data_IF_769862704778
#
_entry.id   IF_769862704778
#
_cell.length_a   1.000
_cell.length_b   1.000
_cell.length_c   1.000
_cell.angle_alpha   90.00
_cell.angle_beta   90.00
_cell.angle_gamma   90.00
#
_symmetry.space_group_name_H-M   'P 1'
#
loop_
_entity.id
_entity.type
_entity.pdbx_description
1 polymer ?
#
# COMPACT_ATOMS: atom_id res chain seq x y z
N UNK A 1 -30.29 40.65 -68.59
CA UNK A 1 -31.73 40.36 -68.92
C UNK A 1 -32.06 39.62 -68.16
N UNK A 2 -32.81 39.92 -67.16
CA UNK A 2 -33.49 38.69 -66.01
C UNK A 2 -35.09 38.44 -66.95
N UNK A 3 -35.50 36.79 -67.03
CA UNK A 3 -37.25 37.22 -66.01
C UNK A 3 -37.03 36.16 -64.74
N UNK A 4 -37.83 35.66 -64.15
CA UNK A 4 -39.19 36.61 -63.70
C UNK A 4 -39.62 35.80 -62.44
N UNK A 5 -40.32 36.19 -61.75
CA UNK A 5 -41.32 36.13 -60.56
C UNK A 5 -41.38 34.55 -60.15
N UNK A 6 -41.87 34.70 -58.69
CA UNK A 6 -43.05 34.24 -57.83
C UNK A 6 -42.94 34.48 -56.31
N UNK A 7 -43.99 35.21 -55.98
CA UNK A 7 -44.62 35.30 -54.61
C UNK A 7 -44.81 34.44 -53.34
N UNK A 8 -44.31 35.55 -52.42
CA UNK A 8 -44.49 34.84 -50.83
C UNK A 8 -46.44 34.70 -50.22
N UNK A 9 -46.09 33.84 -49.38
CA UNK A 9 -46.71 34.36 -48.05
C UNK A 9 -47.86 33.43 -47.76
N UNK A 10 -47.49 32.71 -45.79
CA UNK A 10 -48.86 32.79 -45.16
C UNK A 10 -49.39 31.38 -45.09
N UNK A 11 -49.66 30.57 -44.54
CA UNK A 11 -50.40 30.65 -43.12
C UNK A 11 -50.33 29.41 -42.11
N UNK A 12 -50.39 29.21 -41.02
CA UNK A 12 -50.52 28.46 -40.33
C UNK A 12 -51.65 27.45 -40.10
N UNK A 13 -51.77 26.51 -40.09
CA UNK A 13 -53.01 25.24 -39.74
C UNK A 13 -51.93 23.92 -39.18
N UNK A 14 -52.39 23.51 -37.84
CA UNK A 14 -52.07 22.55 -37.40
C UNK A 14 -53.57 21.02 -37.17
N UNK A 15 -53.14 19.93 -37.98
CA UNK A 15 -54.24 19.21 -37.00
C UNK A 15 -53.25 18.16 -36.98
N UNK A 16 -53.52 17.10 -35.18
CA UNK A 16 -53.51 16.31 -34.64
C UNK A 16 -54.20 14.97 -35.77
N UNK A 17 -53.16 13.93 -35.89
CA UNK A 17 -54.09 12.79 -35.49
C UNK A 17 -53.30 11.70 -36.20
N UNK A 18 -52.35 11.05 -35.80
CA UNK A 18 -51.95 9.26 -35.79
C UNK A 18 -50.69 9.03 -37.14
N UNK A 19 -49.16 8.55 -36.79
CA UNK A 19 -49.16 7.32 -36.84
C UNK A 19 -48.08 6.71 -35.65
N UNK A 20 -48.61 5.86 -35.14
CA UNK A 20 -47.80 4.82 -34.50
C UNK A 20 -46.37 4.51 -34.87
N UNK A 21 -45.43 4.78 -34.02
CA UNK A 21 -44.39 3.79 -34.21
C UNK A 21 -43.59 3.41 -32.72
N UNK A 22 -43.95 1.93 -32.13
CA UNK A 22 -43.38 1.90 -31.34
C UNK A 22 -42.17 1.63 -30.95
N UNK A 23 -41.42 2.22 -29.88
CA UNK A 23 -40.07 1.58 -29.44
C UNK A 23 -39.87 2.37 -28.12
N UNK A 24 -40.20 1.53 -27.18
CA UNK A 24 -40.02 1.46 -25.83
C UNK A 24 -38.34 1.70 -25.33
N UNK A 25 -38.41 2.71 -24.40
CA UNK A 25 -37.06 3.22 -23.91
C UNK A 25 -37.17 2.05 -23.41
N UNK A 26 -35.93 1.06 -23.68
CA UNK A 26 -35.14 0.60 -22.53
C UNK A 26 -34.06 1.09 -22.35
N UNK A 27 -34.07 2.07 -21.33
CA UNK A 27 -33.21 2.80 -20.52
C UNK A 27 -32.32 1.59 -20.17
N UNK A 28 -31.41 2.58 -20.84
CA UNK A 28 -29.77 2.11 -20.29
C UNK A 28 -29.34 2.29 -19.00
N UNK A 29 -30.01 2.08 -18.09
CA UNK A 29 -29.29 1.90 -16.77
C UNK A 29 -27.73 1.12 -16.92
N UNK A 30 -27.05 1.82 -17.13
CA UNK A 30 -25.21 1.34 -17.20
C UNK A 30 -25.53 2.38 -14.86
N UNK A 31 -26.27 0.97 -14.15
CA UNK A 31 -25.84 1.53 -13.10
C UNK A 31 -24.50 1.16 -12.51
N UNK A 32 -23.49 2.48 -12.50
CA UNK A 32 -22.10 2.09 -12.00
C UNK A 32 -21.77 1.23 -10.91
N UNK A 33 -22.18 -0.37 -11.10
CA UNK A 33 -21.72 -1.22 -9.73
C UNK A 33 -20.03 -0.90 -9.57
N UNK A 34 -19.69 -0.25 -9.09
CA UNK A 34 -18.17 0.20 -8.85
C UNK A 34 -17.81 0.15 -7.30
N UNK A 35 -18.67 -0.81 -6.67
CA UNK A 35 -18.20 -1.40 -5.31
C UNK A 35 -18.51 -2.84 -5.73
N UNK A 36 -17.58 -3.67 -4.95
CA UNK A 36 -17.72 -5.36 -5.11
C UNK A 36 -19.36 -5.61 -4.18
N UNK A 37 -20.02 -6.44 -4.73
CA UNK A 37 -21.13 -7.18 -3.99
C UNK A 37 -20.98 -7.58 -2.53
N UNK A 38 -19.79 -7.26 -1.95
CA UNK A 38 -19.80 -7.43 -0.95
C UNK A 38 -19.08 -6.85 -0.18
N UNK A 39 -19.79 -6.15 0.81
CA UNK A 39 -19.02 -5.01 1.29
C UNK A 39 -18.08 -5.46 2.75
N UNK A 40 -17.18 -5.04 3.03
CA UNK A 40 -16.68 -5.25 4.26
C UNK A 40 -17.73 -5.43 5.73
N UNK A 41 -17.19 -6.33 6.48
CA UNK A 41 -17.80 -6.45 7.93
C UNK A 41 -16.90 -6.58 8.92
N UNK A 42 -17.40 -6.11 9.88
CA UNK A 42 -16.58 -6.46 11.17
C UNK A 42 -16.57 -7.84 11.51
N UNK A 43 -15.45 -8.37 11.92
CA UNK A 43 -15.85 -9.69 12.51
C UNK A 43 -16.72 -9.84 14.00
N UNK A 44 -17.23 -11.02 13.42
CA UNK A 44 -18.41 -11.50 14.85
C UNK A 44 -17.19 -12.19 15.67
N UNK A 45 -17.76 -12.46 17.30
CA UNK A 45 -17.51 -13.00 18.22
C UNK A 45 -16.85 -14.46 17.58
N UNK A 46 -17.56 -15.12 17.52
CA UNK A 46 -17.78 -16.27 17.39
C UNK A 46 -16.79 -16.58 16.26
N UNK A 47 -16.62 -15.80 15.26
CA UNK A 47 -14.87 -16.21 14.13
C UNK A 47 -14.14 -15.56 15.16
N UNK A 48 -13.41 -15.14 16.26
CA UNK A 48 -12.67 -14.92 17.09
C UNK A 48 -12.43 -15.64 18.38
N UNK A 49 -13.06 -16.22 18.49
CA UNK A 49 -13.43 -16.93 19.93
C UNK A 49 -12.07 -17.63 20.11
N UNK A 50 -11.55 -18.81 19.47
CA UNK A 50 -10.76 -19.37 19.33
C UNK A 50 -9.02 -18.38 19.49
N UNK A 51 -9.22 -17.07 18.79
CA UNK A 51 -7.76 -16.58 18.82
C UNK A 51 -7.89 -15.62 20.61
N UNK A 52 -9.16 -15.36 21.22
CA UNK A 52 -9.35 -14.90 22.65
C UNK A 52 -9.33 -15.73 22.66
N UNK A 53 -9.32 -16.92 23.06
CA UNK A 53 -9.14 -18.14 23.85
C UNK A 53 -7.93 -18.51 23.69
N UNK A 54 -7.45 -18.27 23.16
CA UNK A 54 -5.60 -18.60 22.96
C UNK A 54 -4.39 -17.89 23.17
N UNK A 55 -5.22 -16.31 23.71
CA UNK A 55 -4.48 -14.78 24.31
C UNK A 55 -4.71 -14.71 25.13
N UNK A 56 -5.86 -15.33 26.16
CA UNK A 56 -7.12 -14.45 27.14
C UNK A 56 -6.02 -14.60 28.64
N UNK A 57 -4.96 -14.94 28.93
CA UNK A 57 -3.79 -14.22 29.99
C UNK A 57 -2.62 -13.88 29.29
N UNK A 58 -2.96 -13.08 27.74
CA UNK A 58 -1.99 -12.39 27.38
C UNK A 58 -1.61 -11.10 28.10
N UNK A 59 -2.78 -10.40 28.82
CA UNK A 59 -2.85 -9.15 29.28
C UNK A 59 -3.38 -8.03 28.39
N UNK A 60 -3.48 -8.56 27.10
CA UNK A 60 -3.58 -7.52 25.86
C UNK A 60 -4.91 -7.00 25.75
N UNK A 61 -5.04 -5.41 25.71
CA UNK A 61 -6.48 -5.29 25.36
C UNK A 61 -7.19 -6.16 24.64
N UNK A 62 -8.23 -6.03 25.34
CA UNK A 62 -9.41 -6.60 24.23
C UNK A 62 -9.09 -8.37 24.39
N UNK A 63 -8.18 -8.70 25.17
CA UNK A 63 -7.95 -10.48 25.08
C UNK A 63 -8.87 -11.21 26.06
N UNK A 64 -10.05 -10.49 27.30
CA UNK A 64 -10.25 -10.93 28.07
C UNK A 64 -11.84 -10.75 28.02
N UNK A 65 -12.47 -10.26 26.30
CA UNK A 65 -13.17 -10.47 26.11
C UNK A 65 -14.27 -11.99 26.12
N UNK A 66 -15.27 -11.95 26.61
CA UNK A 66 -16.08 -13.29 26.63
C UNK A 66 -17.19 -13.39 25.75
N UNK A 67 -18.27 -11.75 25.56
CA UNK A 67 -19.43 -11.94 24.71
C UNK A 67 -19.53 -10.69 23.62
N UNK A 68 -20.09 -11.52 22.82
CA UNK A 68 -20.54 -11.04 21.73
C UNK A 68 -21.03 -9.25 21.50
N UNK A 69 -21.53 -8.83 22.69
CA UNK A 69 -21.91 -7.26 22.28
C UNK A 69 -20.67 -6.94 22.68
N UNK A 70 -20.09 -6.80 24.10
CA UNK A 70 -18.56 -6.40 24.17
C UNK A 70 -17.83 -6.37 23.00
N UNK A 71 -17.45 -7.45 22.45
CA UNK A 71 -16.69 -7.31 21.16
C UNK A 71 -17.28 -6.49 20.39
N UNK A 72 -17.91 -6.67 19.54
CA UNK A 72 -18.57 -5.77 18.47
C UNK A 72 -18.50 -4.10 18.91
N UNK A 73 -18.82 -4.07 20.14
CA UNK A 73 -18.33 -2.50 20.74
C UNK A 73 -16.71 -2.48 20.55
N UNK A 74 -16.30 -3.03 21.27
CA UNK A 74 -14.52 -3.00 21.25
C UNK A 74 -13.69 -3.26 20.00
N UNK A 75 -14.40 -3.67 18.94
CA UNK A 75 -13.62 -4.11 17.54
C UNK A 75 -13.91 -3.12 16.70
N UNK A 76 -15.32 -2.18 16.60
CA UNK A 76 -15.32 -1.22 15.94
C UNK A 76 -14.69 0.24 16.93
N UNK A 77 -14.24 0.37 18.10
CA UNK A 77 -13.49 1.34 18.67
C UNK A 77 -12.07 1.04 18.34
N UNK A 78 -11.54 0.07 18.50
CA UNK A 78 -10.66 -0.14 17.62
C UNK A 78 -9.95 0.07 16.57
N UNK A 79 -10.85 -0.09 15.47
CA UNK A 79 -10.85 0.00 14.03
C UNK A 79 -10.95 1.73 13.61
N UNK A 80 -11.97 2.26 14.80
CA UNK A 80 -11.97 3.79 14.69
C UNK A 80 -10.47 4.15 15.20
N UNK A 81 -9.75 3.87 15.95
CA UNK A 81 -8.10 4.13 16.51
C UNK A 81 -7.32 3.97 15.96
N UNK A 82 -7.33 2.93 14.90
CA UNK A 82 -6.39 1.98 14.10
C UNK A 82 -6.83 3.20 12.70
N UNK A 83 -7.60 3.72 12.49
CA UNK A 83 -8.03 4.71 11.38
C UNK A 83 -8.11 5.90 11.71
N UNK A 84 -7.71 6.16 13.48
CA UNK A 84 -7.06 7.77 13.60
C UNK A 84 -5.62 7.83 13.51
N UNK A 85 -4.96 7.07 12.74
CA UNK A 85 -3.45 6.69 12.82
C UNK A 85 -2.94 7.01 11.48
N UNK A 86 -4.05 7.27 10.64
CA UNK A 86 -3.95 7.23 9.31
C UNK A 86 -3.14 9.08 9.11
N UNK A 87 -3.42 9.72 9.35
CA UNK A 87 -3.29 11.29 9.55
C UNK A 87 -1.33 11.29 10.25
N UNK A 88 -1.44 10.57 11.14
CA UNK A 88 0.28 10.19 11.62
C UNK A 88 1.10 9.35 11.12
N UNK A 89 0.55 8.81 10.35
CA UNK A 89 1.19 8.19 8.94
C UNK A 89 1.25 9.00 7.98
N UNK A 90 0.65 9.76 7.42
CA UNK A 90 0.84 11.15 6.77
C UNK A 90 1.87 12.24 6.93
N UNK A 91 1.26 12.56 7.96
CA UNK A 91 2.91 13.39 8.90
C UNK A 91 4.07 12.85 8.90
N UNK A 92 4.33 11.48 8.79
CA UNK A 92 5.51 11.05 8.79
C UNK A 92 6.33 10.90 7.54
N UNK A 93 5.27 10.53 6.44
CA UNK A 93 5.75 10.73 5.29
C UNK A 93 6.08 12.10 4.48
N UNK A 94 5.10 13.56 4.94
CA UNK A 94 5.47 14.68 4.86
C UNK A 94 7.41 14.94 5.42
N UNK A 95 7.44 14.72 6.27
CA UNK A 95 8.72 14.49 7.32
C UNK A 95 10.01 14.14 6.58
N UNK A 96 9.49 12.93 5.78
CA UNK A 96 10.45 12.23 5.14
C UNK A 96 10.47 12.81 3.57
N UNK A 97 9.22 13.63 3.30
CA UNK A 97 9.49 14.63 1.98
C UNK A 97 10.39 15.40 2.41
N UNK A 98 10.23 16.55 3.82
CA UNK A 98 11.25 17.38 3.70
C UNK A 98 12.27 16.82 3.83
N UNK A 99 12.82 15.72 4.77
CA UNK A 99 14.22 15.27 4.70
C UNK A 99 15.08 14.74 3.03
N UNK A 100 14.10 14.19 2.33
CA UNK A 100 14.95 13.60 1.51
C UNK A 100 14.25 13.82 0.45
N UNK A 101 13.18 14.83 -0.10
CA UNK A 101 12.51 15.41 -1.17
C UNK A 101 13.05 16.31 -1.99
N UNK A 102 13.01 15.97 -3.66
CA UNK A 102 13.62 16.49 -4.82
C UNK A 102 12.80 17.11 -5.33
N UNK A 103 11.62 17.18 -5.14
CA UNK A 103 11.06 18.08 -6.07
C UNK A 103 10.20 19.44 -5.83
N UNK A 104 10.26 19.35 -4.61
CA UNK A 104 9.77 21.07 -4.33
C UNK A 104 11.20 21.89 -4.03
N UNK A 105 11.88 21.38 -3.77
CA UNK A 105 13.59 21.95 -3.82
C UNK A 105 14.76 21.26 -4.39
N UNK A 106 15.88 22.74 -4.53
CA UNK A 106 17.19 22.42 -4.66
C UNK A 106 18.16 22.12 -3.76
N UNK A 107 17.31 22.45 -2.51
CA UNK A 107 18.58 22.32 -1.59
C UNK A 107 19.03 20.84 -1.45
N UNK A 108 20.05 20.39 -1.00
CA UNK A 108 21.03 19.23 -0.78
C UNK A 108 19.52 18.87 0.58
N UNK A 109 19.89 17.21 0.27
CA UNK A 109 18.90 16.37 1.00
C UNK A 109 19.72 16.03 2.15
N UNK A 110 19.03 16.07 3.11
CA UNK A 110 19.73 15.85 5.07
C UNK A 110 20.12 14.25 4.53
N UNK A 111 21.31 13.68 5.06
CA UNK A 111 21.97 12.24 5.35
C UNK A 111 21.24 11.52 5.80
N UNK A 112 20.76 11.62 6.61
CA UNK A 112 19.67 10.71 7.74
C UNK A 112 18.89 11.19 8.53
N UNK A 113 18.08 10.95 8.77
CA UNK A 113 17.17 11.35 10.20
C UNK A 113 17.98 11.89 11.57
N UNK A 114 19.26 11.35 12.02
CA UNK A 114 20.12 11.73 13.12
C UNK A 114 20.44 12.92 12.25
N UNK A 115 21.04 13.53 11.70
CA UNK A 115 21.38 14.11 11.67
C UNK A 115 20.74 15.56 10.71
N UNK A 116 19.15 15.41 10.98
CA UNK A 116 18.01 16.59 10.94
C UNK A 116 18.09 17.36 12.24
N UNK A 117 18.63 16.75 13.73
CA UNK A 117 18.85 17.31 14.27
C UNK A 117 19.76 17.55 15.63
N UNK A 118 20.00 18.13 16.59
CA UNK A 118 21.23 18.19 17.62
C UNK A 118 20.82 17.06 18.21
N UNK A 119 21.54 17.04 19.49
CA UNK A 119 20.95 15.38 20.07
C UNK A 119 20.10 16.21 21.27
N UNK A 120 20.18 17.53 21.23
CA UNK A 120 19.38 17.95 22.57
C UNK A 120 17.73 18.32 21.55
N UNK A 121 17.85 17.80 20.19
CA UNK A 121 16.49 17.61 19.80
C UNK A 121 16.37 18.77 18.93
N UNK A 122 17.09 20.04 19.03
CA UNK A 122 16.66 21.12 17.93
C UNK A 122 17.16 21.00 16.59
N UNK A 123 16.59 21.15 15.72
CA UNK A 123 16.69 21.10 14.20
C UNK A 123 17.62 22.20 14.21
N UNK A 124 18.36 21.19 12.36
CA UNK A 124 19.29 21.79 12.39
C UNK A 124 18.95 22.85 11.10
N UNK A 125 20.07 23.70 10.92
CA UNK A 125 19.94 24.71 9.82
C UNK A 125 19.10 24.50 8.19
N UNK A 126 19.83 23.24 7.76
CA UNK A 126 19.29 22.26 6.74
C UNK A 126 17.96 21.95 6.97
N UNK A 127 17.58 21.09 8.04
CA UNK A 127 16.44 21.16 8.14
C UNK A 127 15.06 22.53 8.23
N UNK A 128 15.93 23.03 8.88
CA UNK A 128 15.01 24.47 8.49
C UNK A 128 14.49 25.17 7.71
N UNK A 129 15.72 25.02 7.06
CA UNK A 129 15.81 25.80 5.23
C UNK A 129 14.98 24.76 4.42
N UNK A 130 14.53 23.63 4.80
CA UNK A 130 13.61 22.82 4.06
C UNK A 130 12.55 22.54 4.43
N UNK A 131 11.87 22.75 5.34
CA UNK A 131 10.97 23.46 5.84
C UNK A 131 10.49 24.19 5.32
N UNK A 132 10.94 25.48 5.28
CA UNK A 132 10.81 26.75 4.60
C UNK A 132 10.33 26.28 3.39
N UNK A 133 11.72 25.62 2.75
CA UNK A 133 11.19 25.28 0.84
C UNK A 133 9.63 24.60 0.77
N UNK A 134 9.57 23.41 1.98
CA UNK A 134 7.94 23.44 1.24
C UNK A 134 6.93 23.97 1.85
N UNK A 135 7.17 25.03 2.54
CA UNK A 135 6.22 26.24 2.83
C UNK A 135 5.98 26.90 1.34
N UNK A 136 6.87 27.15 0.36
CA UNK A 136 7.17 28.37 -0.32
C UNK A 136 6.63 27.73 -1.49
N UNK A 137 7.07 26.23 -1.29
CA UNK A 137 6.38 25.34 -2.78
C UNK A 137 4.75 25.23 -2.60
N UNK A 138 4.49 25.08 -1.71
CA UNK A 138 2.59 25.08 -1.05
C UNK A 138 2.11 26.18 -1.41
N UNK A 139 2.51 27.20 -1.16
CA UNK A 139 1.83 29.22 -1.71
C UNK A 139 1.98 29.16 -2.93
N UNK A 140 3.18 28.73 -3.77
CA UNK A 140 3.49 28.88 -5.53
C UNK A 140 2.31 28.24 -6.13
N UNK A 141 1.51 26.97 -5.69
CA UNK A 141 0.53 26.30 -6.57
C UNK A 141 1.48 25.73 -7.10
N UNK A 142 2.55 25.05 -6.90
CA UNK A 142 3.59 24.35 -8.02
C UNK A 142 2.43 23.05 -8.22
N UNK A 143 3.01 22.39 -9.44
CA UNK A 143 1.94 21.08 -10.20
C UNK A 143 2.30 19.66 -9.59
N UNK A 144 3.00 19.95 -8.91
CA UNK A 144 3.80 18.56 -7.71
C UNK A 144 2.80 17.75 -6.75
N UNK A 145 2.12 16.41 -7.81
CA UNK A 145 1.42 15.64 -6.95
C UNK A 145 1.14 15.84 -5.59
N UNK A 146 2.25 15.41 -4.98
CA UNK A 146 3.20 15.66 -3.39
C UNK A 146 2.61 16.66 -2.76
N UNK A 147 3.01 17.75 -2.97
CA UNK A 147 2.80 19.05 -2.58
C UNK A 147 1.34 19.79 -3.01
N UNK A 148 0.76 18.61 -3.77
CA UNK A 148 -0.85 19.21 -3.56
C UNK A 148 -1.26 18.29 -2.46
N UNK A 149 -0.85 17.12 -2.52
CA UNK A 149 -1.46 15.79 -1.21
C UNK A 149 -1.36 16.64 0.22
N UNK A 150 0.58 17.36 0.21
CA UNK A 150 0.09 18.04 1.75
C UNK A 150 -0.33 19.47 1.99
N UNK A 151 -1.02 20.13 0.62
CA UNK A 151 -2.09 21.08 0.69
C UNK A 151 -3.44 20.57 0.83
N UNK A 152 -3.73 19.33 0.35
CA UNK A 152 -5.09 19.23 0.90
C UNK A 152 -4.52 18.40 2.29
N UNK A 153 -4.40 17.70 2.63
CA UNK A 153 -4.02 17.20 4.33
C UNK A 153 -3.67 18.74 4.98
N UNK A 154 -3.07 19.29 4.80
CA UNK A 154 -3.13 20.74 5.84
C UNK A 154 -4.68 21.28 5.67
N UNK A 155 -4.99 21.33 4.65
CA UNK A 155 -6.69 22.32 4.52
C UNK A 155 -7.64 21.46 5.70
N UNK A 156 -7.40 20.25 5.17
CA UNK A 156 -8.36 19.12 6.25
C UNK A 156 -8.06 18.93 7.38
N UNK A 157 -7.02 19.51 7.94
CA UNK A 157 -6.29 19.60 9.39
C UNK A 157 -6.79 20.89 9.76
N UNK A 158 -7.30 22.03 9.42
CA UNK A 158 -7.55 23.20 9.40
C UNK A 158 -6.35 24.21 9.36
N UNK A 159 -5.40 23.54 9.19
CA UNK A 159 -3.78 24.40 9.25
C UNK A 159 -3.81 25.65 8.01
N UNK A 160 -3.58 26.54 8.71
CA UNK A 160 -3.60 27.70 7.44
C UNK A 160 -2.75 28.36 7.31
N UNK A 161 -2.77 29.01 6.19
CA UNK A 161 -1.20 30.45 5.48
C UNK A 161 -0.65 30.44 6.73
N UNK A 162 0.53 30.56 6.62
CA UNK A 162 1.26 30.83 7.44
C UNK A 162 1.73 29.71 8.78
N UNK A 163 0.80 29.05 9.48
CA UNK A 163 1.14 27.92 9.84
C UNK A 163 1.81 26.92 9.89
N UNK A 164 1.85 26.57 8.10
CA UNK A 164 2.77 25.42 7.86
C UNK A 164 3.94 24.76 8.53
N UNK A 165 4.91 26.13 8.49
CA UNK A 165 6.36 26.14 9.07
C UNK A 165 6.43 25.39 10.20
N UNK A 166 5.53 26.20 11.23
CA UNK A 166 5.63 25.96 12.91
C UNK A 166 4.84 24.38 13.21
N UNK A 167 4.00 24.00 12.12
CA UNK A 167 3.51 22.59 12.02
C UNK A 167 4.42 21.53 11.85
N UNK A 168 5.08 21.92 10.54
CA UNK A 168 6.10 21.19 9.81
C UNK A 168 7.21 21.43 11.08
N UNK A 169 7.56 22.20 11.53
CA UNK A 169 8.63 21.90 12.63
C UNK A 169 8.27 20.91 13.68
N UNK A 170 7.37 21.39 14.58
CA UNK A 170 6.78 20.44 15.47
C UNK A 170 6.46 18.90 14.79
N UNK A 171 6.11 18.72 13.73
CA UNK A 171 5.80 17.62 13.22
C UNK A 171 6.98 16.47 12.76
N UNK A 172 8.08 17.34 12.99
CA UNK A 172 9.57 16.42 12.17
C UNK A 172 10.29 16.61 13.45
N UNK A 173 10.47 17.30 14.67
CA UNK A 173 10.87 16.86 16.19
C UNK A 173 10.16 16.01 16.74
N UNK A 174 9.03 15.35 16.79
CA UNK A 174 8.45 14.55 17.01
C UNK A 174 8.71 13.39 16.00
N UNK A 175 8.78 13.13 14.65
CA UNK A 175 9.06 12.39 13.74
C UNK A 175 10.62 11.82 14.38
N UNK A 176 11.98 13.04 14.45
CA UNK A 176 13.03 12.11 14.91
C UNK A 176 13.22 11.51 15.79
N UNK A 177 12.61 12.48 17.24
CA UNK A 177 12.38 11.80 18.55
C UNK A 177 11.48 10.35 18.74
N UNK A 178 10.87 9.84 18.07
CA UNK A 178 10.25 8.65 17.85
C UNK A 178 10.96 7.85 16.84
N UNK A 179 11.55 8.10 15.92
CA UNK A 179 13.03 7.13 15.22
C UNK A 179 14.11 7.03 15.94
N UNK A 180 14.79 7.82 17.07
CA UNK A 180 15.22 7.54 17.79
C UNK A 180 14.75 6.42 18.81
N UNK A 181 13.63 6.86 19.61
CA UNK A 181 12.83 5.96 20.28
C UNK A 181 12.99 4.30 19.74
N UNK A 182 12.71 4.07 18.18
CA UNK A 182 12.59 3.06 17.66
C UNK A 182 14.18 2.24 17.60
N UNK A 183 15.22 3.09 17.47
CA UNK A 183 16.41 2.73 17.50
C UNK A 183 17.23 2.03 18.66
N UNK A 184 16.63 2.81 20.08
CA UNK A 184 16.88 2.51 21.04
C UNK A 184 16.06 0.97 21.61
N UNK A 185 14.87 0.73 21.22
CA UNK A 185 13.99 -0.30 21.74
C UNK A 185 14.65 -1.66 20.76
N UNK A 186 15.23 -1.50 19.93
CA UNK A 186 16.37 -3.02 19.12
C UNK A 186 17.82 -2.50 19.42
N UNK A 187 18.21 -1.80 20.06
CA UNK A 187 19.80 -1.47 21.36
C UNK A 187 19.36 -2.70 21.90
N UNK A 188 18.39 -2.25 23.27
CA UNK A 188 18.09 -2.90 24.00
C UNK A 188 17.74 -4.06 23.57
N UNK A 189 17.14 -4.64 22.80
CA UNK A 189 17.00 -5.98 23.18
C UNK A 189 17.98 -6.49 22.51
N UNK A 190 18.97 -5.96 21.47
CA UNK A 190 19.89 -6.21 20.95
C UNK A 190 21.37 -6.78 22.37
N UNK A 191 21.21 -6.24 23.57
CA UNK A 191 21.60 -6.44 24.59
C UNK A 191 21.26 -7.39 25.34
N UNK A 192 20.02 -7.71 25.31
CA UNK A 192 18.96 -9.10 26.09
C UNK A 192 19.87 -10.78 25.65
N UNK A 193 20.31 -11.40 26.63
CA UNK A 193 20.99 -12.51 26.50
C UNK A 193 20.26 -13.67 25.49
N UNK A 194 18.83 -13.68 24.93
CA UNK A 194 18.28 -14.33 23.99
C UNK A 194 18.01 -13.56 22.67
N UNK A 195 19.22 -14.57 21.67
CA UNK A 195 19.19 -13.89 20.40
C UNK A 195 18.05 -13.70 19.41
N UNK A 196 16.74 -14.47 20.06
CA UNK A 196 15.73 -14.01 19.33
C UNK A 196 14.52 -12.71 20.29
N UNK A 197 15.85 -12.05 20.71
CA UNK A 197 14.76 -10.99 21.13
C UNK A 197 14.47 -9.84 20.19
N UNK A 198 15.55 -9.67 19.50
CA UNK A 198 15.68 -8.14 18.31
C UNK A 198 14.61 -8.83 17.99
N UNK A 199 14.66 -10.31 16.93
CA UNK A 199 13.68 -10.76 16.26
C UNK A 199 12.26 -10.21 16.32
N UNK A 200 11.73 -10.92 17.60
CA UNK A 200 10.55 -10.79 18.44
C UNK A 200 10.39 -9.22 18.47
N UNK A 201 11.31 -8.05 19.01
CA UNK A 201 11.28 -6.71 19.00
C UNK A 201 10.56 -5.72 17.67
N UNK A 202 11.10 -6.46 16.61
CA UNK A 202 10.63 -6.44 15.28
C UNK A 202 9.47 -6.34 14.90
N UNK A 203 8.87 -7.55 15.47
CA UNK A 203 7.59 -7.81 14.82
C UNK A 203 6.54 -6.81 15.04
N UNK A 204 6.44 -6.23 16.67
CA UNK A 204 5.51 -4.94 17.27
C UNK A 204 6.41 -3.68 16.90
N UNK A 205 7.58 -3.14 16.00
CA UNK A 205 8.07 -2.21 16.63
C UNK A 205 7.10 -1.34 16.07
N UNK A 206 6.48 -1.28 15.45
CA UNK A 206 5.67 0.21 15.05
C UNK A 206 4.37 -0.04 15.31
N UNK A 207 4.15 -0.57 16.81
CA UNK A 207 2.53 -0.55 17.39
C UNK A 207 1.95 0.49 17.59
N UNK A 208 2.50 1.68 17.69
CA UNK A 208 2.48 3.02 18.16
C UNK A 208 1.97 4.22 16.89
N UNK A 209 2.88 3.58 16.00
CA UNK A 209 3.15 4.57 15.07
C UNK A 209 2.40 4.68 14.46
N UNK A 210 2.19 6.11 13.29
CA UNK A 210 1.36 6.03 11.71
C UNK A 210 1.00 4.89 11.04
N UNK A 211 0.20 4.91 10.76
CA UNK A 211 0.25 3.77 9.52
C UNK A 211 1.18 4.25 8.21
N UNK A 212 1.97 3.90 7.58
CA UNK A 212 2.33 4.64 6.80
C UNK A 212 1.99 4.27 5.17
N UNK A 213 2.05 4.65 4.17
CA UNK A 213 1.73 4.40 2.68
C UNK A 213 2.54 3.77 2.24
N UNK A 214 3.53 3.83 2.37
CA UNK A 214 5.15 3.58 1.42
C UNK A 214 5.10 2.66 1.25
N UNK A 215 5.25 2.24 -0.43
CA UNK A 215 5.73 1.24 -0.98
C UNK A 215 7.39 0.81 -2.08
N UNK A 216 7.90 -0.13 -1.50
CA UNK A 216 9.08 0.16 -1.97
C UNK A 216 8.56 -1.35 -3.28
N UNK A 217 10.14 -1.85 -4.57
CA UNK A 217 10.05 -2.91 -4.58
C UNK A 217 11.36 -4.15 -4.03
N UNK A 218 11.88 -3.75 -3.07
CA UNK A 218 12.48 -4.80 -2.95
C UNK A 218 11.68 -6.15 -2.13
N UNK A 219 11.06 -5.24 -0.92
CA UNK A 219 9.93 -6.61 -0.54
C UNK A 219 9.28 -7.72 -1.66
N UNK A 220 9.39 -7.37 -2.68
CA UNK A 220 8.43 -8.04 -3.89
C UNK A 220 9.92 -9.28 -4.09
N UNK A 221 10.53 -8.94 -4.59
CA UNK A 221 12.04 -9.65 -4.92
C UNK A 221 11.66 -10.53 -3.77
N UNK A 222 11.87 -10.00 -2.25
CA UNK A 222 11.51 -11.46 -1.13
C UNK A 222 10.44 -12.27 -0.92
N UNK A 223 9.77 -11.77 -1.55
CA UNK A 223 8.52 -12.39 -1.82
C UNK A 223 8.63 -13.27 -3.04
N UNK A 224 9.16 -13.28 -4.77
CA UNK A 224 9.44 -13.97 -5.41
C UNK A 224 10.51 -15.11 -5.07
N UNK A 225 11.49 -14.56 -4.24
CA UNK A 225 12.76 -15.63 -3.93
C UNK A 225 12.01 -17.02 -2.64
N UNK A 226 10.83 -16.47 -2.00
CA UNK A 226 10.14 -17.54 -1.00
C UNK A 226 9.29 -18.17 -2.02
N UNK A 227 8.42 -17.44 -2.69
CA UNK A 227 7.88 -18.57 -3.49
C UNK A 227 8.33 -19.34 -4.78
N UNK A 228 9.68 -18.80 -5.24
CA UNK A 228 10.10 -20.37 -6.03
C UNK A 228 11.08 -20.87 -4.82
N UNK A 229 11.40 -20.87 -3.74
CA UNK A 229 11.92 -21.85 -2.64
C UNK A 229 10.52 -22.70 -2.39
N UNK A 230 9.51 -22.66 -2.66
CA UNK A 230 8.16 -23.33 -1.78
C UNK A 230 7.82 -23.95 -2.91
N UNK A 231 8.57 -23.63 -4.38
CA UNK A 231 8.12 -24.81 -5.80
C UNK A 231 9.31 -25.61 -5.58
N UNK A 232 10.42 -24.93 -5.21
CA UNK A 232 11.54 -26.41 -5.36
C UNK A 232 11.25 -27.26 -4.29
N UNK A 233 10.94 -27.10 -3.39
CA UNK A 233 10.65 -27.88 -2.03
C UNK A 233 9.11 -28.55 -2.15
N UNK A 234 8.45 -28.72 -3.46
CA UNK A 234 7.34 -29.01 -3.60
C UNK A 234 5.78 -28.62 -2.88
N UNK A 235 6.50 -27.45 -2.17
CA UNK A 235 4.81 -27.08 -1.88
C UNK A 235 3.86 -26.14 -2.67
N UNK A 236 4.42 -25.85 -3.84
CA UNK A 236 3.81 -24.96 -4.77
C UNK A 236 3.73 -26.31 -6.04
N UNK A 237 2.28 -25.83 -6.74
CA UNK A 237 2.69 -26.67 -8.28
C UNK A 237 2.55 -25.62 -9.05
N UNK A 238 2.62 -25.72 -10.36
CA UNK A 238 1.70 -24.85 -11.43
C UNK A 238 0.50 -24.56 -11.46
N UNK A 239 0.35 -23.88 -11.84
CA UNK A 239 -0.99 -23.41 -12.36
C UNK A 239 -1.99 -22.95 -11.43
N UNK A 240 -1.80 -23.22 -9.89
CA UNK A 240 -2.57 -23.23 -8.39
C UNK A 240 -2.99 -21.87 -8.04
N UNK A 241 -2.70 -21.16 -8.26
CA UNK A 241 -2.95 -19.24 -8.30
C UNK A 241 -4.29 -19.34 -8.88
N UNK A 242 -5.03 -18.32 -8.93
CA UNK A 242 -5.85 -17.30 -9.30
C UNK A 242 -6.99 -16.28 -8.99
N UNK A 243 -6.20 -16.24 -8.02
CA UNK A 243 -7.05 -15.43 -7.01
C UNK A 243 -6.15 -15.01 -5.77
N UNK A 244 -5.22 -13.76 -6.35
CA UNK A 244 -4.58 -12.95 -5.20
C UNK A 244 -5.05 -11.86 -4.88
N UNK A 245 -4.72 -11.98 -2.92
CA UNK A 245 -4.81 -10.34 -2.58
C UNK A 245 -3.48 -9.90 -1.63
N UNK A 246 -3.42 -8.58 -1.62
CA UNK A 246 -2.63 -7.43 -1.50
C UNK A 246 -2.89 -6.73 -0.02
N UNK A 247 -2.86 -6.97 0.76
CA UNK A 247 -3.03 -6.23 1.94
C UNK A 247 -2.22 -4.99 2.27
N UNK A 248 -2.00 -4.11 2.31
CA UNK A 248 -1.44 -2.89 2.00
C UNK A 248 -0.36 -2.88 1.01
N UNK A 249 -0.85 -2.64 -0.22
CA UNK A 249 -0.45 -2.31 -1.62
C UNK A 249 0.41 -1.30 -1.85
N UNK A 250 -0.15 0.10 -0.80
CA UNK A 250 1.29 1.13 -0.38
C UNK A 250 0.93 2.09 -1.62
N UNK A 251 1.71 2.75 -1.57
CA UNK A 251 1.54 4.27 -2.33
C UNK A 251 2.99 4.87 -2.17
N UNK A 252 3.69 5.49 -3.44
CA UNK A 252 5.03 5.36 -2.82
C UNK A 252 5.00 7.14 -3.19
N UNK A 253 5.07 7.26 -1.42
CA UNK A 253 5.21 8.89 -1.66
C UNK A 253 6.13 9.19 -1.07
N UNK A 254 7.27 9.06 -0.48
CA UNK A 254 8.36 9.27 -0.15
C UNK A 254 9.30 8.28 -0.54
N UNK A 255 10.09 7.46 -0.87
CA UNK A 255 11.25 6.12 -0.39
C UNK A 255 11.98 6.99 1.18
N UNK A 256 12.04 6.03 1.91
CA UNK A 256 12.46 6.54 3.10
C UNK A 256 13.88 6.65 3.13
N UNK A 257 14.55 5.75 1.96
CA UNK A 257 16.14 5.37 1.81
C UNK A 257 16.67 6.58 1.33
N UNK A 258 15.95 6.41 0.17
CA UNK A 258 16.76 7.37 -1.16
C UNK A 258 15.61 8.18 -1.82
N UNK A 259 14.37 8.72 -0.83
CA UNK A 259 13.83 9.96 -0.88
C UNK A 259 13.35 10.44 -2.66
N UNK A 260 13.04 8.94 -3.45
CA UNK A 260 12.59 9.93 -4.55
C UNK A 260 11.22 9.89 -5.16
N UNK A 261 11.43 11.03 -5.43
CA UNK A 261 9.83 11.77 -5.33
C UNK A 261 9.87 12.46 -7.23
N UNK A 262 10.57 12.52 -7.73
CA UNK A 262 10.64 13.56 -9.77
C UNK A 262 9.73 12.32 -10.64
N UNK A 263 8.98 11.64 -9.94
CA UNK A 263 7.42 10.97 -10.93
C UNK A 263 5.98 10.87 -9.98
N UNK A 264 5.67 10.88 -10.78
CA UNK A 264 3.84 10.84 -10.19
C UNK A 264 3.96 9.64 -8.69
N UNK A 265 2.91 9.71 -8.13
CA UNK A 265 2.57 8.57 -7.08
C UNK A 265 2.03 7.57 -7.01
N UNK A 266 2.22 6.50 -7.31
CA UNK A 266 2.39 5.19 -7.49
C UNK A 266 2.45 4.04 -6.60
N UNK A 267 2.18 2.58 -7.03
CA UNK A 267 1.91 1.26 -6.42
C UNK A 267 2.55 0.75 -7.25
N UNK A 268 3.24 -0.46 -6.43
CA UNK A 268 3.91 -1.47 -7.20
C UNK A 268 3.77 -2.65 -6.79
N UNK A 269 3.34 -2.80 -5.84
CA UNK A 269 3.36 -4.40 -5.04
C UNK A 269 1.94 -5.45 -5.99
N UNK A 270 0.70 -4.80 -5.93
CA UNK A 270 -0.36 -5.54 -6.68
C UNK A 270 0.62 -6.20 -8.12
N UNK A 271 1.27 -5.59 -8.86
CA UNK A 271 2.11 -5.66 -10.49
C UNK A 271 2.97 -6.86 -10.11
N UNK A 272 4.05 -6.26 -8.88
CA UNK A 272 5.02 -7.24 -8.84
C UNK A 272 4.54 -8.31 -8.14
N UNK A 273 3.26 -8.65 -7.25
CA UNK A 273 2.66 -9.94 -6.64
C UNK A 273 2.35 -10.67 -7.89
N UNK A 274 1.22 -10.04 -8.61
CA UNK A 274 1.13 -10.40 -10.41
C UNK A 274 2.13 -11.14 -10.98
N UNK A 275 3.17 -10.15 -11.30
CA UNK A 275 3.92 -10.64 -12.20
C UNK A 275 5.04 -11.86 -11.49
N UNK A 276 5.34 -12.07 -10.63
CA UNK A 276 6.07 -13.46 -9.53
C UNK A 276 5.42 -14.67 -9.88
N UNK A 277 4.25 -14.28 -9.61
CA UNK A 277 2.76 -15.29 -9.56
C UNK A 277 2.91 -15.57 -11.08
N UNK A 278 2.90 -15.20 -12.31
CA UNK A 278 3.01 -15.50 -13.87
C UNK A 278 4.79 -15.63 -14.36
N UNK A 279 5.17 -15.28 -13.66
CA UNK A 279 6.78 -15.79 -14.28
C UNK A 279 7.61 -16.77 -13.89
N UNK A 280 6.43 -17.44 -12.53
CA UNK A 280 6.82 -18.66 -11.45
C UNK A 280 5.81 -19.81 -12.27
N UNK A 281 4.85 -19.63 -13.27
CA UNK A 281 4.19 -20.52 -13.84
C UNK A 281 3.11 -21.07 -12.80
N UNK A 282 3.21 -20.12 -11.82
CA UNK A 282 2.00 -20.46 -10.82
C UNK A 282 0.54 -19.84 -11.41
N UNK A 283 0.32 -19.56 -11.95
CA UNK A 283 -0.61 -18.99 -12.84
C UNK A 283 -0.57 -17.92 -14.05
N UNK A 284 -1.33 -17.99 -14.97
CA UNK A 284 -1.80 -17.20 -16.05
C UNK A 284 -2.06 -15.59 -15.61
N UNK A 285 -1.57 -15.16 -16.44
CA UNK A 285 -1.77 -13.39 -16.02
C UNK A 285 -2.75 -12.46 -16.56
N UNK A 286 -3.61 -13.49 -17.61
CA UNK A 286 -4.89 -13.27 -18.02
C UNK A 286 -5.39 -13.49 -17.20
N UNK A 287 -5.91 -14.81 -16.60
CA UNK A 287 -6.53 -15.40 -15.24
C UNK A 287 -6.38 -15.05 -14.09
N UNK A 288 -5.51 -14.58 -13.94
CA UNK A 288 -5.01 -13.94 -12.50
C UNK A 288 -6.15 -12.16 -12.16
N UNK A 289 -6.95 -12.40 -11.03
CA UNK A 289 -7.40 -11.08 -10.59
C UNK A 289 -7.01 -11.51 -9.09
N UNK A 290 -6.37 -9.67 -8.94
CA UNK A 290 -6.10 -8.91 -7.64
C UNK A 290 -6.59 -8.12 -7.34
N UNK A 291 -6.80 -8.77 -5.75
CA UNK A 291 -7.91 -7.62 -4.75
C UNK A 291 -6.82 -6.84 -3.83
N UNK A 292 -6.48 -5.88 -3.92
CA UNK A 292 -6.25 -5.05 -2.73
C UNK A 292 -7.18 -4.83 -1.57
N UNK A 293 -6.74 -4.62 -0.57
CA UNK A 293 -7.17 -4.38 0.78
C UNK A 293 -6.15 -3.46 1.54
N UNK A 294 -6.61 -2.02 2.15
CA UNK A 294 -6.18 -1.16 2.72
C UNK A 294 -7.64 -0.08 3.29
N UNK A 295 -7.05 0.36 4.53
CA UNK A 295 -7.65 1.41 5.25
C UNK A 295 -7.37 2.63 4.90
N UNK A 296 -6.26 3.61 4.20
CA UNK A 296 -5.87 4.44 4.21
C UNK A 296 -6.70 4.54 2.50
N UNK A 297 -7.52 5.99 2.54
CA UNK A 297 -8.38 6.64 1.53
C UNK A 297 -7.62 7.38 0.35
N UNK A 298 -6.20 7.87 0.66
CA UNK A 298 -5.52 7.82 -0.80
C UNK A 298 -4.70 6.84 -1.45
N UNK A 299 -4.56 5.74 -0.54
CA UNK A 299 -4.20 4.55 -1.31
C UNK A 299 -5.05 3.92 -1.90
N UNK A 300 -6.14 3.73 -1.71
CA UNK A 300 -7.76 3.52 -2.25
C UNK A 300 -8.01 4.24 -3.51
N UNK A 301 -8.09 5.57 -3.18
CA UNK A 301 -8.71 6.19 -4.46
C UNK A 301 -7.41 6.57 -5.97
N UNK A 302 -6.10 5.87 -5.33
CA UNK A 302 -4.96 6.06 -6.02
C UNK A 302 -5.36 4.58 -7.06
N UNK A 303 -5.68 3.21 -6.61
CA UNK A 303 -6.14 2.32 -7.06
C UNK A 303 -7.48 2.14 -7.67
N UNK A 304 -8.47 3.14 -7.38
CA UNK A 304 -9.73 3.04 -7.93
C UNK A 304 -8.95 4.00 -9.38
N UNK A 305 -8.74 4.84 -9.09
CA UNK A 305 -8.55 5.76 -10.60
C UNK A 305 -7.69 5.09 -11.48
N UNK A 306 -6.56 3.85 -11.03
CA UNK A 306 -5.78 3.16 -11.69
C UNK A 306 -6.36 2.19 -12.59
N UNK A 307 -7.49 1.50 -11.78
CA UNK A 307 -8.15 0.56 -12.81
C UNK A 307 -9.63 1.22 -13.59
N UNK A 308 -9.95 2.41 -12.93
CA UNK A 308 -10.58 3.40 -14.03
C UNK A 308 -9.66 3.73 -15.23
N UNK A 309 -8.71 4.26 -15.22
CA UNK A 309 -7.83 4.22 -16.80
C UNK A 309 -7.11 2.54 -17.21
N UNK A 310 -7.38 1.58 -16.62
CA UNK A 310 -7.07 0.63 -16.98
C UNK A 310 -7.88 -0.12 -17.92
N UNK A 311 -9.30 0.49 -17.16
CA UNK A 311 -10.37 -0.37 -18.16
C UNK A 311 -10.91 0.72 -19.67
N UNK A 312 -10.46 2.03 -19.17
CA UNK A 312 -10.23 3.07 -20.64
C UNK A 312 -9.07 2.74 -21.57
N UNK A 313 -8.33 1.48 -20.88
CA UNK A 313 -7.17 0.99 -22.00
C UNK A 313 -5.71 1.86 -21.80
N UNK A 314 -5.97 2.98 -20.81
CA UNK A 314 -4.57 3.26 -20.68
C UNK A 314 -3.40 2.42 -19.83
N UNK A 315 -2.19 2.52 -20.21
CA UNK A 315 -1.14 1.84 -19.32
C UNK A 315 -0.99 2.47 -18.11
N UNK A 316 -0.41 1.67 -17.69
CA UNK A 316 -0.21 2.36 -15.87
C UNK A 316 1.91 2.79 -16.06
N UNK A 317 2.38 3.58 -15.81
CA UNK A 317 3.65 3.58 -16.27
C UNK A 317 4.05 3.74 -14.69
N UNK A 318 5.23 2.95 -14.36
CA UNK A 318 5.53 3.13 -13.30
C UNK A 318 7.22 3.40 -13.54
N UNK A 319 7.78 4.15 -12.59
CA UNK A 319 9.18 4.83 -12.38
C UNK A 319 10.08 4.07 -11.79
N UNK A 320 11.48 3.49 -11.68
CA UNK A 320 11.91 2.58 -10.91
C UNK A 320 13.24 2.71 -10.46
N UNK A 321 13.44 3.98 -9.73
CA UNK A 321 15.30 4.01 -9.72
C UNK A 321 16.15 3.44 -8.55
N UNK A 322 16.45 3.37 -8.91
CA UNK A 322 17.79 2.85 -7.95
C UNK A 322 19.10 3.79 -8.12
N UNK A 323 19.51 3.74 -6.74
CA UNK A 323 20.88 4.47 -6.21
C UNK A 323 21.83 3.37 -6.58
N UNK A 324 22.80 3.35 -7.36
CA UNK A 324 23.91 2.51 -7.93
C UNK A 324 24.85 2.48 -6.52
N UNK A 325 25.13 3.33 -5.40
CA UNK A 325 25.80 3.47 -4.25
C UNK A 325 24.96 2.72 -3.70
N UNK A 326 24.03 2.40 -3.29
CA UNK A 326 23.14 1.50 -2.35
C UNK A 326 23.87 -0.27 -2.14
N UNK A 327 24.58 -0.51 -3.19
CA UNK A 327 25.37 -1.48 -3.57
C UNK A 327 24.57 -3.13 -3.38
N UNK A 328 23.01 -3.06 -3.86
CA UNK A 328 22.61 -3.93 -4.18
C UNK A 328 22.87 -5.17 -4.98
N UNK A 329 22.79 -6.40 -4.38
CA UNK A 329 22.73 -7.77 -4.73
C UNK A 329 22.77 -8.10 -6.42
N UNK A 330 23.51 -8.86 -6.77
CA UNK A 330 23.45 -8.81 -7.70
C UNK A 330 22.05 -9.73 -8.72
N UNK A 331 21.49 -10.09 -7.56
CA UNK A 331 19.94 -10.94 -7.72
C UNK A 331 18.84 -9.34 -7.76
N UNK A 332 19.14 -9.15 -6.62
CA UNK A 332 18.19 -7.87 -6.29
C UNK A 332 18.30 -6.53 -7.55
N UNK A 333 19.34 -6.55 -7.94
CA UNK A 333 19.61 -5.93 -9.63
C UNK A 333 19.11 -6.72 -10.58
N UNK A 334 19.32 -8.04 -10.68
CA UNK A 334 18.62 -8.70 -11.66
C UNK A 334 16.93 -8.68 -11.66
N UNK A 335 16.17 -8.39 -10.71
CA UNK A 335 14.98 -8.33 -10.17
C UNK A 335 14.48 -7.09 -10.94
N UNK A 336 14.99 -6.08 -10.35
CA UNK A 336 15.01 -4.75 -10.93
C UNK A 336 14.85 -4.80 -12.08
N UNK A 337 16.07 -5.34 -13.24
CA UNK A 337 16.16 -4.86 -14.56
C UNK A 337 14.72 -5.77 -15.27
N UNK A 338 14.62 -7.20 -14.45
CA UNK A 338 13.00 -7.80 -15.19
C UNK A 338 12.08 -7.33 -14.74
N UNK A 339 11.50 -6.88 -13.82
CA UNK A 339 10.43 -6.09 -13.64
C UNK A 339 9.49 -5.41 -14.62
N UNK A 340 8.27 -6.13 -15.11
CA UNK A 340 7.69 -5.16 -15.65
C UNK A 340 7.71 -6.24 -17.10
N UNK A 341 8.47 -7.16 -17.53
CA UNK A 341 8.90 -7.86 -18.98
C UNK A 341 7.65 -8.50 -18.94
N UNK A 342 6.62 -9.14 -18.28
CA UNK A 342 5.44 -9.54 -18.72
C UNK A 342 4.47 -9.11 -18.75
N UNK A 343 3.97 -8.13 -17.71
CA UNK A 343 3.29 -7.58 -17.64
C UNK A 343 2.97 -5.94 -18.71
N UNK A 344 4.08 -5.49 -19.44
CA UNK A 344 4.22 -4.20 -19.71
C UNK A 344 5.55 -4.52 -20.55
N UNK A 345 5.86 -3.42 -21.60
CA UNK A 345 6.76 -2.89 -21.72
C UNK A 345 7.47 -1.87 -21.42
N UNK A 346 8.75 -1.52 -21.98
CA UNK A 346 10.15 -0.71 -21.20
C UNK A 346 9.16 0.54 -22.20
N UNK A 347 9.27 1.71 -21.27
CA UNK A 347 9.38 3.06 -21.63
C UNK A 347 10.67 3.77 -21.22
N UNK A 348 10.77 4.94 -21.80
CA UNK A 348 11.61 6.12 -21.96
C UNK A 348 11.30 6.72 -20.39
N UNK A 349 12.27 6.17 -19.00
CA UNK A 349 12.07 7.05 -18.11
C UNK A 349 11.92 8.78 -18.23
N UNK A 350 11.53 9.08 -16.81
CA UNK A 350 11.38 10.61 -16.50
C UNK A 350 12.98 10.90 -16.36
N UNK A 351 13.28 12.17 -16.89
CA UNK A 351 14.59 12.45 -16.56
C UNK A 351 14.86 12.71 -15.17
N UNK A 352 16.17 12.54 -14.91
CA UNK A 352 16.26 12.58 -13.56
C UNK A 352 17.11 13.69 -12.92
N UNK A 353 16.35 14.48 -12.13
CA UNK A 353 17.10 15.80 -10.84
C UNK A 353 18.72 16.19 -11.06
N UNK A 354 18.86 16.95 -11.44
CA UNK A 354 20.65 16.81 -11.26
C UNK A 354 20.80 16.79 -10.35
N UNK A 355 20.01 17.48 -9.03
CA UNK A 355 20.36 17.34 -7.45
C UNK A 355 20.39 15.63 -7.01
N UNK A 356 19.96 15.18 -7.87
CA UNK A 356 20.13 13.34 -7.23
C UNK A 356 20.89 12.86 -7.79
N UNK A 357 22.03 13.28 -8.85
CA UNK A 357 23.15 12.87 -9.54
C UNK A 357 23.65 11.28 -9.57
N UNK A 358 23.51 10.54 -10.50
CA UNK A 358 23.58 9.41 -10.55
C UNK A 358 22.93 7.85 -10.38
N UNK A 359 21.56 8.37 -10.40
CA UNK A 359 20.70 7.75 -9.92
C UNK A 359 20.31 7.03 -11.26
N UNK A 360 20.15 5.52 -11.29
CA UNK A 360 20.08 4.78 -12.68
C UNK A 360 18.47 4.36 -12.67
N UNK A 361 17.27 5.03 -13.49
CA UNK A 361 16.02 4.66 -13.58
C UNK A 361 15.49 3.71 -15.05
N UNK A 362 14.51 2.91 -14.83
CA UNK A 362 13.63 2.59 -15.79
C UNK A 362 12.13 2.45 -15.59
N UNK A 363 11.89 2.69 -16.55
CA UNK A 363 9.99 2.94 -16.72
C UNK A 363 9.76 1.47 -17.33
N UNK A 364 8.34 1.29 -17.36
CA UNK A 364 7.65 0.24 -17.58
C UNK A 364 6.22 0.93 -17.48
N UNK A 365 5.57 0.68 -18.46
CA UNK A 365 4.27 0.77 -18.91
C UNK A 365 3.62 -0.33 -18.97
N UNK A 366 2.90 -0.84 -17.63
CA UNK A 366 1.52 -1.72 -17.07
C UNK A 366 0.87 -1.67 -18.53
N UNK A 367 0.59 -2.74 -18.98
CA UNK A 367 -0.90 -2.86 -20.13
C UNK A 367 -2.03 -2.01 -18.80
N UNK A 368 -2.89 -2.05 -19.55
CA UNK A 368 -4.27 -0.95 -19.02
C UNK A 368 -5.00 -2.71 -18.69
N UNK A 369 -4.94 -3.73 -19.26
CA UNK A 369 -6.04 -5.07 -18.81
C UNK A 369 -5.40 -4.99 -17.62
N UNK A 370 -4.33 -5.03 -16.80
CA UNK A 370 -4.05 -5.82 -15.57
C UNK A 370 -4.27 -4.70 -14.70
N UNK A 371 -4.48 -4.09 -14.74
CA UNK A 371 -4.85 -2.65 -14.08
C UNK A 371 -6.01 -2.47 -14.16
N UNK A 372 -6.85 -3.04 -14.96
CA UNK A 372 -8.55 -2.82 -15.34
C UNK A 372 -9.04 -3.94 -13.99
N UNK A 373 -8.36 -5.02 -13.83
CA UNK A 373 -9.11 -6.13 -13.35
C UNK A 373 -8.74 -5.79 -11.80
N UNK A 374 -7.82 -4.69 -11.14
CA UNK A 374 -7.35 -5.21 -9.50
C UNK A 374 -8.83 -4.08 -9.19
N UNK A 375 -9.01 -5.08 -8.28
CA UNK A 375 -10.36 -4.59 -7.34
C UNK A 375 -9.85 -4.02 -6.21
N UNK A 376 -10.17 -2.76 -5.56
CA UNK A 376 -9.40 -2.54 -3.86
C UNK A 376 -10.92 -2.33 -3.11
N UNK A 377 -10.68 -3.04 -1.56
CA UNK A 377 -11.67 -2.35 -0.49
C UNK A 377 -10.92 -1.52 0.00
N UNK A 378 -11.74 -0.85 0.99
CA UNK A 378 -11.80 -0.61 2.19
C UNK A 378 -11.80 -0.80 3.44
N UNK A 379 -11.02 -1.86 4.31
CA UNK A 379 -10.87 -2.89 4.68
C UNK A 379 -9.76 -2.86 5.99
N UNK A 380 -9.93 -3.05 7.17
CA UNK A 380 -8.82 -3.15 8.30
C UNK A 380 -8.47 -5.03 8.52
N UNK A 381 -7.46 -5.09 7.67
CA UNK A 381 -7.67 -6.59 8.06
C UNK A 381 -7.71 -7.03 9.52
N UNK A 382 -7.38 -6.36 10.58
CA UNK A 382 -7.69 -6.94 11.75
C UNK A 382 -9.06 -6.56 12.53
N UNK A 383 -9.90 -5.89 11.78
CA UNK A 383 -11.28 -5.70 12.49
C UNK A 383 -12.46 -6.49 11.51
N UNK A 384 -12.22 -6.25 10.06
CA UNK A 384 -12.70 -6.37 8.97
C UNK A 384 -12.64 -7.39 8.23
N UNK A 385 -14.00 -8.30 7.68
CA UNK A 385 -13.67 -9.57 6.55
C UNK A 385 -14.39 -8.99 5.59
N UNK A 386 -14.20 -10.04 4.49
CA UNK A 386 -15.36 -9.96 3.73
C UNK A 386 -15.51 -11.57 3.51
N UNK A 387 -17.00 -11.89 3.31
CA UNK A 387 -17.63 -12.81 2.83
C UNK A 387 -17.66 -13.80 1.56
N UNK A 388 -16.70 -14.49 1.01
CA UNK A 388 -16.71 -15.39 -0.07
C UNK A 388 -17.21 -16.51 0.17
N UNK A 389 -17.99 -16.77 -0.94
CA UNK A 389 -18.68 -17.98 -1.32
C UNK A 389 -17.58 -19.21 -0.93
N UNK A 390 -18.16 -20.30 -0.73
CA UNK A 390 -16.92 -21.45 -0.66
C UNK A 390 -15.99 -21.62 -1.82
N UNK A 391 -14.68 -21.67 -1.47
CA UNK A 391 -14.07 -22.02 -2.87
C UNK A 391 -13.72 -20.86 -3.52
N UNK A 392 -14.67 -19.23 -3.73
CA UNK A 392 -13.97 -18.60 -3.98
C UNK A 392 -12.95 -17.83 -2.71
N UNK A 393 -12.39 -18.00 -2.12
CA UNK A 393 -11.80 -17.36 -1.01
C UNK A 393 -10.08 -16.74 -2.22
N UNK A 394 -9.02 -16.61 -1.81
CA UNK A 394 -8.42 -16.30 -2.02
C UNK A 394 -6.77 -17.54 -2.39
N UNK A 395 -6.01 -17.82 -3.26
CA UNK A 395 -4.68 -18.95 -3.33
C UNK A 395 -3.70 -17.91 -2.59
N UNK A 396 -3.25 -16.53 -2.66
CA UNK A 396 -2.22 -16.18 -2.01
C UNK A 396 -2.95 -14.93 -1.70
N UNK A 397 -2.40 -14.71 -0.24
CA UNK A 397 -2.75 -13.69 0.37
C UNK A 397 -1.04 -12.96 1.23
N UNK A 398 0.04 -11.69 0.57
CA UNK A 398 0.37 -10.65 1.30
C UNK A 398 0.29 -9.75 1.96
N UNK A 399 0.90 -9.61 2.81
CA UNK A 399 0.65 -8.51 3.95
C UNK A 399 2.36 -7.93 4.22
N UNK A 400 3.10 -7.47 3.64
CA UNK A 400 4.53 -7.03 3.71
C UNK A 400 4.75 -5.63 4.64
N UNK A 401 5.25 -5.23 5.53
CA UNK A 401 5.00 -3.95 6.53
C UNK A 401 4.19 -3.68 6.80
N UNK A 402 2.94 -4.37 7.11
CA UNK A 402 1.82 -4.23 7.50
C UNK A 402 1.41 -4.96 8.74
N UNK A 403 1.93 -5.94 9.50
CA UNK A 403 1.47 -6.14 10.19
C UNK A 403 2.31 -5.77 11.81
N UNK A 404 3.26 -5.64 11.15
CA UNK A 404 4.33 -4.63 12.03
C UNK A 404 3.60 -2.99 12.82
N UNK A 405 2.14 -2.82 12.45
CA UNK A 405 1.66 -1.75 12.88
C UNK A 405 1.01 -2.28 14.11
N UNK A 406 0.31 -3.42 14.49
CA UNK A 406 -0.44 -3.87 15.28
C UNK A 406 0.57 -4.62 16.44
N UNK A 407 -0.52 -5.11 17.78
CA UNK A 407 0.49 -5.46 18.54
C UNK A 407 -0.11 -7.43 18.18
N UNK A 408 0.57 -7.96 19.44
CA UNK A 408 0.66 -9.17 19.05
C UNK A 408 -1.28 -9.85 18.93
N UNK A 409 -2.06 -9.10 19.38
CA UNK A 409 -3.47 -10.00 19.61
C UNK A 409 -4.14 -9.56 18.41
N UNK A 410 -3.55 -8.50 18.08
CA UNK A 410 -4.39 -7.87 16.85
C UNK A 410 -3.64 -8.64 15.71
N UNK A 411 -2.09 -9.38 15.52
CA UNK A 411 -1.66 -9.73 14.53
C UNK A 411 -2.49 -10.93 14.66
N UNK A 412 -2.82 -11.52 15.95
CA UNK A 412 -3.33 -12.84 16.11
C UNK A 412 -4.63 -13.15 15.56
N UNK A 413 -5.42 -12.04 15.42
CA UNK A 413 -6.78 -11.38 14.78
C UNK A 413 -6.61 -11.48 13.21
N UNK A 414 -5.45 -10.40 12.96
CA UNK A 414 -4.96 -10.31 11.40
C UNK A 414 -5.03 -11.93 10.69
N UNK A 415 -3.98 -13.11 11.34
CA UNK A 415 -4.11 -14.31 10.91
C UNK A 415 -5.25 -14.81 10.97
N UNK A 416 -6.26 -15.23 12.25
CA UNK A 416 -7.43 -15.78 11.73
C UNK A 416 -8.15 -14.96 10.84
N UNK A 417 -8.38 -13.80 10.44
CA UNK A 417 -9.21 -13.78 9.67
C UNK A 417 -8.58 -13.77 7.65
N UNK A 418 -7.43 -13.47 7.85
CA UNK A 418 -6.61 -14.14 6.63
C UNK A 418 -6.60 -15.41 6.27
N UNK A 419 -6.61 -16.40 7.41
CA UNK A 419 -7.00 -17.99 7.25
C UNK A 419 -8.78 -18.09 6.59
N UNK A 420 -9.46 -17.47 7.07
CA UNK A 420 -10.94 -17.40 6.54
C UNK A 420 -10.68 -17.13 5.59
N UNK A 421 -10.26 -15.84 4.54
CA UNK A 421 -10.34 -15.44 2.93
C UNK A 421 -9.75 -16.25 2.28
N UNK A 422 -8.73 -17.20 3.06
CA UNK A 422 -7.85 -18.32 2.10
C UNK A 422 -8.57 -19.09 1.58
N UNK A 423 -8.44 -20.05 0.61
CA UNK A 423 -9.21 -21.14 -0.16
C UNK A 423 -8.37 -22.58 0.53
N UNK A 424 -8.72 -22.81 0.92
CA UNK A 424 -8.07 -24.64 1.90
C UNK A 424 -6.82 -24.69 0.71
N UNK A 425 -5.32 -25.00 1.48
CA UNK A 425 -4.30 -24.85 0.80
C UNK A 425 -3.24 -23.72 0.21
N UNK A 426 -4.17 -22.44 0.48
CA UNK A 426 -3.65 -21.04 -0.25
C UNK A 426 -3.04 -20.69 0.71
N UNK A 427 -1.72 -20.01 0.84
CA UNK A 427 -1.04 -19.29 1.17
C UNK A 427 -0.80 -18.04 1.70
N UNK A 428 -0.33 -17.63 2.66
CA UNK A 428 -0.43 -16.66 3.18
C UNK A 428 1.57 -16.05 3.42
N UNK A 429 1.43 -15.04 3.05
CA UNK A 429 2.87 -14.43 3.20
C UNK A 429 3.31 -13.20 3.56
N UNK A 430 4.18 -12.98 4.62
CA UNK A 430 4.58 -11.73 5.53
C UNK A 430 5.91 -11.75 5.61
N UNK A 431 6.19 -10.40 6.19
CA UNK A 431 7.85 -10.24 6.45
C UNK A 431 7.94 -9.75 7.42
N UNK A 432 7.59 -9.78 8.48
CA UNK A 432 7.59 -9.32 9.72
C UNK A 432 7.36 -10.77 10.73
N UNK A 433 7.85 -11.08 11.71
CA UNK A 433 7.77 -11.97 12.98
C UNK A 433 6.29 -11.63 13.14
N UNK A 434 5.40 -13.20 13.42
CA UNK A 434 3.81 -13.35 13.73
C UNK A 434 4.13 -14.35 14.82
N UNK A 435 2.96 -13.95 15.85
CA UNK A 435 2.58 -14.37 17.31
C UNK A 435 2.83 -16.12 16.61
N UNK A 436 3.38 -16.81 17.86
CA UNK A 436 3.30 -18.50 17.63
C UNK A 436 1.89 -18.56 17.87
N UNK A 437 0.97 -17.72 19.32
CA UNK A 437 -0.46 -18.04 19.44
C UNK A 437 -1.22 -17.66 18.30
N UNK A 438 -2.03 -18.34 17.89
CA UNK A 438 -2.99 -18.00 16.93
C UNK A 438 -3.72 -19.30 16.09
N UNK A 439 -4.55 -19.11 15.52
CA UNK A 439 -5.82 -20.09 15.76
C UNK A 439 -5.49 -20.90 14.76
N UNK A 440 -5.29 -22.32 14.49
CA UNK A 440 -4.84 -23.45 13.88
C UNK A 440 -4.52 -23.35 12.76
N UNK A 441 -5.95 -22.71 12.02
CA UNK A 441 -6.16 -23.20 10.43
C UNK A 441 -4.91 -22.69 9.79
N UNK A 442 -4.14 -21.73 10.80
CA UNK A 442 -2.62 -21.71 9.39
C UNK A 442 -1.63 -22.39 9.97
N UNK A 443 -1.31 -23.29 9.03
CA UNK A 443 0.43 -24.04 9.17
C UNK A 443 1.27 -23.24 9.32
N UNK A 444 1.95 -23.03 9.70
CA UNK A 444 3.48 -22.62 9.36
C UNK A 444 4.07 -23.50 8.64
N UNK A 445 4.59 -23.36 7.56
CA UNK A 445 5.58 -24.10 6.33
C UNK A 445 7.28 -23.60 6.54
N UNK A 446 7.33 -22.38 7.14
CA UNK A 446 8.91 -21.63 7.33
C UNK A 446 9.08 -20.58 7.02
N UNK A 447 10.61 -20.16 6.71
CA UNK A 447 10.98 -18.66 6.85
C UNK A 447 11.63 -18.63 5.48
N UNK A 448 11.86 -17.26 4.74
CA UNK A 448 13.12 -17.23 4.14
C UNK A 448 13.43 -16.00 4.59
N UNK A 449 14.66 -15.87 4.94
CA UNK A 449 15.38 -14.56 4.87
C UNK A 449 16.42 -14.12 3.53
N UNK A 450 16.08 -12.97 2.60
CA UNK A 450 16.33 -12.89 1.51
C UNK A 450 17.57 -11.10 1.47
N UNK A 451 18.57 -11.39 1.35
CA UNK A 451 19.72 -10.55 1.43
C UNK A 451 19.07 -9.46 -0.03
N UNK A 452 19.16 -7.78 0.21
CA UNK A 452 18.82 -7.27 -0.92
C UNK A 452 20.30 -6.58 -1.12
N UNK A 453 21.55 -7.23 0.01
CA UNK A 453 22.61 -6.29 -0.34
C UNK A 453 23.76 -7.54 -0.12
N UNK A 454 25.30 -7.40 -0.60
CA UNK A 454 25.81 -8.74 -0.43
C UNK A 454 26.17 -8.78 0.81
N UNK A 455 26.54 -7.72 1.95
CA UNK A 455 26.42 -7.66 3.14
C UNK A 455 25.70 -8.55 3.93
N UNK A 456 24.57 -8.79 3.77
CA UNK A 456 23.75 -9.48 4.45
C UNK A 456 22.41 -8.51 5.17
N UNK A 457 23.33 -6.91 5.39
CA UNK A 457 22.80 -6.37 6.37
C UNK A 457 21.32 -5.89 6.32
N UNK A 458 21.07 -5.77 4.87
CA UNK A 458 19.89 -5.21 4.89
C UNK A 458 19.03 -6.42 3.79
N UNK A 459 18.07 -6.24 4.02
CA UNK A 459 17.27 -7.63 3.45
C UNK A 459 15.94 -7.71 4.33
N UNK A 460 14.86 -8.97 3.49
CA UNK A 460 13.80 -9.12 4.36
C UNK A 460 13.21 -10.66 5.38
N UNK A 461 13.06 -10.74 6.33
CA UNK A 461 12.21 -12.67 6.80
C UNK A 461 10.93 -12.31 6.00
N UNK A 462 10.54 -13.55 4.96
CA UNK A 462 9.78 -13.92 4.25
C UNK A 462 9.28 -14.84 5.59
N UNK A 463 8.04 -14.98 6.22
CA UNK A 463 7.47 -16.42 6.79
C UNK A 463 6.34 -16.77 5.97
N UNK A 464 5.78 -17.97 6.06
CA UNK A 464 5.04 -18.62 5.78
C UNK A 464 3.93 -19.71 5.78
N UNK A 465 2.99 -19.14 6.01
CA UNK A 465 1.68 -19.91 6.24
C UNK A 465 0.83 -20.34 5.08
N UNK A 466 0.04 -21.39 5.54
CA UNK A 466 -0.97 -22.55 4.78
C UNK A 466 -2.26 -22.86 5.46
N UNK A 467 -3.40 -22.02 4.98
CA UNK A 467 -4.35 -22.64 5.22
C UNK A 467 -4.68 -24.21 5.32
N UNK A 468 -4.89 -24.59 6.41
CA UNK A 468 -5.38 -26.12 6.44
C UNK A 468 -6.71 -26.30 5.63
#
# INVERSE_FOLDING_TARGET
MTPAFRSLCCSRVCPWVWRTAWAASIGFFFLAALAGENPPRYLHFDEVRETLLLNADSGLPGSEIKEGAAWDAWIRARDAEVRGRIDRGVEDSISNLILYGASFTSLPRVESVEFAATESGELRPAAVARIHALALALASGAKDERVGFVRDFLARKGIGRNFEESYFTGNLRRFIAEQAGYQKKLEDAAKGRDPSSVYLARGTLFETRGLSVDTSLLPNFALEETLRAMIRKGALTAESMRRIAVIGPGLDFTDKRDGYDFYPLQTLQPFAVLEAVARLDLGKPEDLEVVCLDLNSAVIAHIQKLAERGRAGEAYTVELPRDPRAEWSPEAISYWKNFGEILGSPRKPLPVPASLGGVAVRAVAIRGQFAARIQVYDANIVAETLDFPPGQGFDLIVATNVLVYYNRLEQALAMANIARLLNPGGIFLANNPLPSEHASDLRYLGRRTTAFTPSGVYGDDVVVYRRR
#
